data_IF_040958206440
#
_entry.id   IF_040958206440
#
_cell.length_a   1.000
_cell.length_b   1.000
_cell.length_c   1.000
_cell.angle_alpha   90.00
_cell.angle_beta   90.00
_cell.angle_gamma   90.00
#
_symmetry.space_group_name_H-M   'P 1'
#
loop_
_entity.id
_entity.type
_entity.pdbx_description
1 polymer ?
#
# COMPACT_ATOMS: atom_id res chain seq x y z
N UNK A 1 -29.85 -15.77 -15.02
CA UNK A 1 -30.84 -14.90 -14.44
C UNK A 1 -31.57 -14.06 -15.56
N UNK A 2 -32.63 -13.82 -16.04
CA UNK A 2 -33.10 -12.72 -16.76
C UNK A 2 -33.13 -11.20 -15.76
N UNK A 3 -32.46 -10.54 -17.05
CA UNK A 3 -32.43 -8.78 -15.99
C UNK A 3 -33.18 -8.42 -16.75
N UNK A 4 -34.47 -7.33 -15.87
CA UNK A 4 -35.48 -6.46 -16.14
C UNK A 4 -34.53 -5.31 -17.40
N UNK A 5 -35.02 -5.12 -18.26
CA UNK A 5 -34.39 -3.88 -19.62
C UNK A 5 -34.02 -2.97 -18.36
N UNK A 6 -35.44 -2.11 -17.33
CA UNK A 6 -35.49 -1.26 -16.50
C UNK A 6 -33.98 -0.96 -16.39
N UNK A 7 -33.71 -2.11 -15.46
CA UNK A 7 -32.69 -2.49 -13.95
C UNK A 7 -31.36 -2.25 -15.30
N UNK A 8 -30.65 -3.16 -16.26
CA UNK A 8 -29.78 -2.87 -17.12
C UNK A 8 -29.80 -1.44 -17.68
N UNK A 9 -30.60 -0.75 -18.31
CA UNK A 9 -30.22 0.56 -18.67
C UNK A 9 -29.82 1.63 -17.13
N UNK A 10 -30.44 1.32 -15.70
CA UNK A 10 -29.92 2.14 -14.44
C UNK A 10 -28.48 1.90 -14.10
N UNK A 11 -28.45 0.08 -14.57
CA UNK A 11 -27.23 -0.37 -14.29
C UNK A 11 -25.69 0.33 -15.13
N UNK A 12 -26.13 0.43 -16.26
CA UNK A 12 -25.33 1.33 -17.56
C UNK A 12 -25.21 2.55 -17.72
N UNK A 13 -26.54 3.35 -16.62
CA UNK A 13 -26.59 5.10 -17.44
C UNK A 13 -26.89 4.94 -19.10
N UNK A 14 -27.69 3.75 -19.09
CA UNK A 14 -28.31 4.38 -20.81
C UNK A 14 -29.68 4.73 -20.96
N UNK A 15 -30.07 5.36 -21.84
CA UNK A 15 -31.78 6.05 -21.85
C UNK A 15 -32.08 5.23 -22.80
N UNK A 16 -33.54 4.54 -21.21
CA UNK A 16 -34.61 3.87 -21.72
C UNK A 16 -34.72 3.62 -23.06
N UNK A 17 -35.57 4.68 -23.45
CA UNK A 17 -36.04 4.50 -25.39
C UNK A 17 -34.81 4.04 -25.87
N UNK A 18 -33.48 4.58 -25.98
CA UNK A 18 -32.66 4.22 -26.71
C UNK A 18 -32.37 2.75 -26.83
N UNK A 19 -32.14 2.30 -25.55
CA UNK A 19 -32.11 0.78 -25.77
C UNK A 19 -32.73 -0.15 -25.85
N UNK A 20 -34.08 0.36 -25.61
CA UNK A 20 -35.62 -0.54 -26.33
C UNK A 20 -35.65 -0.50 -27.62
N UNK A 21 -35.28 0.70 -28.66
CA UNK A 21 -35.58 0.82 -29.63
C UNK A 21 -34.25 -0.45 -30.49
N UNK A 22 -32.89 -0.48 -29.76
CA UNK A 22 -32.15 -1.39 -30.29
C UNK A 22 -32.30 -2.26 -30.18
N UNK A 23 -32.89 -2.99 -28.85
CA UNK A 23 -33.58 -3.92 -28.82
C UNK A 23 -34.64 -4.94 -30.34
N UNK A 24 -35.50 -4.02 -30.49
CA UNK A 24 -36.42 -4.17 -31.38
C UNK A 24 -35.41 -4.50 -32.66
N UNK A 25 -35.03 -3.45 -32.92
CA UNK A 25 -33.89 -3.82 -34.24
C UNK A 25 -33.05 -5.08 -34.23
N UNK A 26 -32.57 -5.49 -33.04
CA UNK A 26 -32.11 -6.57 -32.82
C UNK A 26 -33.18 -7.89 -32.82
N UNK A 27 -34.17 -7.60 -32.79
CA UNK A 27 -35.28 -8.71 -32.92
C UNK A 27 -35.26 -9.64 -31.24
N UNK A 28 -34.56 -8.59 -29.76
CA UNK A 28 -34.62 -9.17 -28.79
C UNK A 28 -35.66 -8.94 -28.38
N UNK A 29 -36.28 -10.29 -27.47
CA UNK A 29 -37.75 -10.33 -27.16
C UNK A 29 -37.82 -9.74 -25.60
N UNK A 30 -37.60 -8.83 -25.41
CA UNK A 30 -37.80 -7.84 -23.94
C UNK A 30 -39.24 -8.13 -23.17
N UNK A 31 -40.20 -9.12 -23.17
CA UNK A 31 -41.44 -9.39 -22.75
C UNK A 31 -41.09 -9.90 -21.13
N UNK A 32 -40.32 -11.21 -21.16
CA UNK A 32 -39.72 -11.74 -19.94
C UNK A 32 -38.75 -10.87 -19.66
N UNK A 33 -38.34 -10.09 -20.08
CA UNK A 33 -36.63 -9.49 -19.63
C UNK A 33 -35.72 -10.49 -20.39
N UNK A 34 -34.96 -9.14 -20.39
CA UNK A 34 -33.62 -9.71 -21.48
C UNK A 34 -32.47 -10.98 -20.67
N UNK A 35 -32.24 -11.85 -21.76
CA UNK A 35 -31.58 -13.27 -21.45
C UNK A 35 -30.20 -12.46 -20.92
N UNK A 36 -29.02 -13.34 -20.79
CA UNK A 36 -27.69 -12.73 -20.37
C UNK A 36 -27.13 -12.67 -21.55
N UNK A 37 -27.21 -13.76 -22.41
CA UNK A 37 -26.51 -13.42 -24.11
C UNK A 37 -26.89 -12.20 -24.76
N UNK A 38 -27.97 -11.98 -24.43
CA UNK A 38 -28.82 -10.52 -25.15
C UNK A 38 -28.09 -9.16 -24.54
N UNK A 39 -28.02 -9.17 -23.27
CA UNK A 39 -27.14 -8.68 -22.66
C UNK A 39 -26.17 -8.04 -23.18
N UNK A 40 -25.10 -9.21 -23.05
CA UNK A 40 -23.93 -9.24 -23.76
C UNK A 40 -23.37 -8.44 -25.18
N UNK A 41 -24.83 -8.97 -25.85
CA UNK A 41 -25.06 -8.66 -27.24
C UNK A 41 -24.93 -6.41 -27.07
N UNK A 42 -26.04 -6.43 -26.30
CA UNK A 42 -26.08 -4.90 -26.06
C UNK A 42 -25.29 -4.12 -25.71
N UNK A 43 -24.36 -4.75 -24.54
CA UNK A 43 -22.93 -4.48 -23.62
C UNK A 43 -22.15 -3.85 -25.02
N UNK A 44 -22.18 -4.93 -26.09
CA UNK A 44 -20.67 -4.82 -27.50
C UNK A 44 -21.57 -3.55 -28.37
N UNK A 45 -22.65 -3.57 -28.46
CA UNK A 45 -23.67 -2.71 -29.34
C UNK A 45 -23.26 -0.87 -28.83
N UNK A 46 -23.74 -1.13 -27.59
CA UNK A 46 -23.24 0.10 -27.00
C UNK A 46 -21.61 0.65 -26.79
N UNK A 47 -20.90 -0.44 -26.95
CA UNK A 47 -19.60 -0.19 -26.59
C UNK A 47 -19.31 0.15 -24.86
N UNK A 48 -20.26 -0.79 -24.34
CA UNK A 48 -19.67 -0.62 -23.19
C UNK A 48 -19.25 -1.91 -23.00
N UNK A 49 -18.02 -1.77 -22.68
CA UNK A 49 -17.48 -2.49 -22.52
C UNK A 49 -18.04 -3.81 -21.53
N UNK A 50 -18.07 -4.87 -21.04
CA UNK A 50 -18.64 -5.94 -20.13
C UNK A 50 -17.72 -5.71 -18.53
N UNK A 51 -17.54 -5.41 -18.00
CA UNK A 51 -16.78 -4.82 -16.71
C UNK A 51 -17.02 -6.85 -16.33
N UNK A 52 -15.72 -7.12 -16.65
CA UNK A 52 -15.31 -8.47 -16.66
C UNK A 52 -15.65 -8.63 -15.19
N UNK A 53 -16.08 -10.26 -14.47
CA UNK A 53 -16.00 -10.49 -13.15
C UNK A 53 -14.89 -10.12 -12.83
N UNK A 54 -14.74 -9.11 -11.77
CA UNK A 54 -13.68 -9.25 -10.76
C UNK A 54 -12.58 -9.74 -10.83
N UNK A 55 -11.66 -10.27 -11.60
CA UNK A 55 -10.75 -11.35 -11.53
C UNK A 55 -10.09 -10.53 -10.29
N UNK A 56 -9.62 -11.06 -9.00
CA UNK A 56 -9.13 -10.85 -7.83
C UNK A 56 -7.82 -9.85 -8.24
N UNK A 57 -7.69 -8.67 -7.62
CA UNK A 57 -6.52 -8.25 -7.63
C UNK A 57 -5.84 -9.30 -7.84
N UNK A 58 -4.80 -9.63 -9.15
CA UNK A 58 -3.34 -9.90 -8.95
C UNK A 58 -2.68 -9.38 -7.69
N UNK A 59 -2.76 -9.85 -6.59
CA UNK A 59 -1.78 -9.36 -5.26
C UNK A 59 -0.48 -9.59 -5.98
N UNK A 60 0.09 -8.83 -6.54
CA UNK A 60 0.86 -9.05 -6.60
C UNK A 60 1.56 -8.62 -5.23
N UNK A 61 2.06 -9.51 -4.13
CA UNK A 61 2.49 -9.29 -2.91
C UNK A 61 4.02 -9.04 -2.89
N UNK A 62 4.42 -7.65 -2.93
CA UNK A 62 5.30 -7.22 -3.17
C UNK A 62 5.81 -7.62 -1.58
N UNK A 63 6.55 -8.51 -1.62
CA UNK A 63 7.21 -9.25 0.24
C UNK A 63 8.25 -8.43 0.25
N UNK A 64 8.51 -7.48 1.22
CA UNK A 64 9.44 -6.10 1.63
C UNK A 64 10.22 -6.99 2.47
N UNK A 65 11.04 -7.99 2.05
CA UNK A 65 12.11 -8.86 2.40
C UNK A 65 13.45 -7.41 2.81
N UNK A 66 13.75 -7.65 4.02
CA UNK A 66 14.67 -6.65 4.33
C UNK A 66 15.68 -6.10 3.21
N UNK A 67 15.93 -6.82 2.18
CA UNK A 67 17.26 -6.45 1.30
C UNK A 67 17.38 -7.29 -0.03
N UNK A 68 15.64 -7.67 -0.96
CA UNK A 68 15.96 -7.53 -2.20
C UNK A 68 13.94 -6.90 -3.02
N UNK A 69 14.29 -6.02 -3.92
CA UNK A 69 13.00 -6.62 -4.73
C UNK A 69 13.13 -6.99 -5.77
N UNK A 70 12.43 -8.09 -6.03
CA UNK A 70 12.33 -9.42 -7.14
C UNK A 70 11.42 -8.79 -7.81
N UNK A 71 11.30 -8.57 -9.26
CA UNK A 71 10.80 -8.39 -10.34
C UNK A 71 9.74 -10.31 -10.56
N UNK A 72 8.80 -10.38 -10.49
CA UNK A 72 8.59 -11.63 -11.23
C UNK A 72 8.47 -11.45 -13.30
N UNK A 73 9.60 -12.67 -13.62
CA UNK A 73 9.83 -12.88 -15.11
C UNK A 73 8.22 -12.95 -15.72
N UNK A 74 7.88 -12.49 -16.91
CA UNK A 74 6.89 -12.53 -17.23
C UNK A 74 6.91 -13.59 -18.09
N UNK A 75 5.82 -14.61 -18.01
CA UNK A 75 5.52 -16.14 -18.31
C UNK A 75 5.32 -15.88 -20.00
N UNK A 76 6.38 -15.86 -21.21
CA UNK A 76 5.74 -16.13 -22.55
C UNK A 76 4.93 -17.66 -22.58
N UNK A 77 4.46 -17.25 -23.57
CA UNK A 77 3.20 -18.21 -24.08
C UNK A 77 4.11 -19.59 -24.38
N UNK A 78 3.78 -20.60 -23.32
CA UNK A 78 4.71 -21.85 -23.60
C UNK A 78 3.96 -22.40 -24.85
N UNK A 79 3.65 -22.44 -26.20
CA UNK A 79 2.93 -23.09 -27.15
C UNK A 79 4.06 -22.89 -28.49
N UNK A 80 5.13 -23.98 -28.73
CA UNK A 80 5.67 -24.14 -29.78
C UNK A 80 5.19 -24.69 -30.55
N UNK A 81 4.41 -24.73 -31.79
CA UNK A 81 3.89 -25.84 -32.70
C UNK A 81 5.19 -26.34 -33.74
N UNK A 82 4.73 -27.59 -33.31
CA UNK A 82 5.92 -28.41 -34.14
C UNK A 82 5.29 -27.88 -36.26
N UNK A 83 4.39 -27.49 -36.63
CA UNK A 83 4.03 -27.12 -37.96
C UNK A 83 4.92 -26.18 -38.48
N UNK A 84 5.20 -25.05 -37.52
CA UNK A 84 6.33 -24.40 -38.13
C UNK A 84 7.76 -24.53 -38.48
N UNK A 85 7.57 -26.01 -38.36
CA UNK A 85 9.33 -26.68 -38.79
C UNK A 85 9.46 -27.54 -40.17
N UNK A 86 8.33 -27.25 -40.77
CA UNK A 86 7.76 -28.11 -41.89
C UNK A 86 7.78 -27.08 -43.36
N UNK A 87 7.61 -25.88 -43.27
CA UNK A 87 7.75 -24.83 -44.51
C UNK A 87 8.81 -24.14 -44.40
N UNK A 88 9.75 -23.65 -44.84
CA UNK A 88 10.51 -22.60 -44.63
C UNK A 88 9.67 -21.34 -44.79
N UNK A 89 9.15 -20.61 -44.35
CA UNK A 89 9.65 -19.14 -44.05
C UNK A 89 8.95 -18.49 -43.07
N UNK A 90 9.99 -17.35 -42.25
CA UNK A 90 9.79 -15.97 -41.78
C UNK A 90 8.68 -16.00 -40.48
N UNK A 91 10.36 -15.76 -39.17
CA UNK A 91 9.73 -15.31 -37.78
C UNK A 91 9.03 -13.86 -38.48
N UNK A 92 7.36 -14.38 -38.65
CA UNK A 92 6.22 -13.17 -38.86
C UNK A 92 6.57 -12.79 -36.91
N UNK A 93 7.06 -11.60 -36.88
CA UNK A 93 6.70 -10.73 -35.79
C UNK A 93 5.67 -10.19 -36.32
N UNK A 94 4.26 -10.36 -35.18
CA UNK A 94 2.94 -10.09 -36.16
C UNK A 94 3.24 -8.44 -36.27
N UNK A 95 3.51 -7.79 -35.53
CA UNK A 95 4.52 -6.30 -35.75
C UNK A 95 5.56 -6.48 -35.20
N UNK A 96 6.57 -5.94 -35.76
CA UNK A 96 8.16 -5.42 -34.97
C UNK A 96 8.03 -4.50 -34.20
N UNK A 97 6.97 -3.52 -34.38
CA UNK A 97 7.29 -2.65 -33.54
C UNK A 97 6.38 -2.48 -32.60
N UNK A 98 5.37 -3.19 -32.03
CA UNK A 98 4.37 -3.81 -31.34
C UNK A 98 5.46 -4.28 -30.33
N UNK A 99 6.53 -5.24 -30.64
CA UNK A 99 7.47 -5.70 -29.44
C UNK A 99 8.09 -4.93 -29.09
N UNK A 100 8.52 -4.20 -30.20
CA UNK A 100 9.88 -2.95 -29.86
C UNK A 100 9.13 -2.03 -28.54
N UNK A 101 7.75 -1.54 -28.87
CA UNK A 101 7.09 -1.03 -28.30
C UNK A 101 7.05 -1.55 -26.88
N UNK A 102 6.45 -2.32 -26.56
CA UNK A 102 5.80 -2.84 -25.43
C UNK A 102 7.40 -3.60 -24.33
N UNK A 103 9.23 -3.65 -25.07
CA UNK A 103 10.02 -3.73 -24.63
C UNK A 103 10.33 -1.96 -23.98
N UNK A 104 10.26 -1.16 -24.71
CA UNK A 104 10.19 -0.38 -24.36
C UNK A 104 9.51 0.41 -23.13
N UNK A 105 7.82 0.04 -23.28
CA UNK A 105 7.47 0.41 -22.23
C UNK A 105 7.60 -0.61 -20.87
N UNK A 106 8.28 -1.52 -21.40
CA UNK A 106 8.72 -2.48 -19.29
C UNK A 106 10.16 -1.78 -19.19
N UNK A 107 11.13 -1.16 -19.90
CA UNK A 107 11.87 -0.74 -19.19
C UNK A 107 11.80 0.75 -18.96
N UNK A 108 11.24 1.42 -19.61
CA UNK A 108 10.68 2.53 -18.49
C UNK A 108 10.32 2.45 -17.01
N UNK A 109 9.20 0.90 -17.52
CA UNK A 109 8.34 0.56 -15.73
C UNK A 109 9.67 0.34 -14.58
N UNK A 110 10.50 -0.37 -15.50
CA UNK A 110 11.58 -0.99 -14.07
C UNK A 110 12.64 0.61 -14.03
N UNK A 111 13.15 1.54 -15.23
CA UNK A 111 13.23 2.60 -14.47
C UNK A 111 12.94 3.18 -13.00
N UNK A 112 11.53 3.51 -13.40
CA UNK A 112 10.60 3.98 -12.75
C UNK A 112 10.51 3.38 -11.24
N UNK A 113 10.75 2.12 -11.21
CA UNK A 113 10.20 1.41 -9.93
C UNK A 113 11.66 1.09 -9.19
N UNK A 114 13.03 1.69 -10.22
CA UNK A 114 13.75 1.64 -9.58
C UNK A 114 14.23 3.19 -9.31
N UNK A 115 14.00 4.22 -9.55
CA UNK A 115 14.05 5.50 -9.05
C UNK A 115 13.56 5.55 -8.12
N UNK A 116 11.92 5.08 -7.64
CA UNK A 116 11.29 5.26 -6.51
C UNK A 116 11.71 4.14 -5.36
N UNK A 117 12.51 2.91 -5.68
CA UNK A 117 13.21 2.54 -4.68
C UNK A 117 14.37 3.30 -4.27
N UNK A 118 14.95 3.90 -5.11
CA UNK A 118 16.14 4.29 -4.61
C UNK A 118 15.48 5.65 -3.31
N UNK A 119 14.11 6.43 -3.98
CA UNK A 119 13.83 7.33 -2.68
C UNK A 119 13.19 6.94 -1.54
N UNK A 120 12.31 5.85 -1.61
CA UNK A 120 12.32 4.84 -0.65
C UNK A 120 13.37 4.77 0.14
N UNK A 121 14.66 4.19 -0.14
CA UNK A 121 15.87 4.02 0.35
C UNK A 121 16.26 5.13 1.65
N UNK A 122 16.52 6.44 0.04
CA UNK A 122 17.03 7.83 0.58
C UNK A 122 16.02 8.26 1.91
N UNK A 123 14.80 8.23 1.43
CA UNK A 123 14.09 8.58 2.76
C UNK A 123 13.80 7.73 4.01
N UNK A 124 13.95 6.66 4.34
CA UNK A 124 14.25 5.43 5.15
C UNK A 124 15.50 6.18 6.12
N UNK A 125 16.51 6.49 4.96
CA UNK A 125 17.99 6.36 5.83
C UNK A 125 17.70 7.47 6.55
N UNK A 126 17.11 8.93 5.96
CA UNK A 126 17.50 10.31 6.50
C UNK A 126 16.28 9.83 7.52
N UNK A 127 15.13 8.98 7.59
CA UNK A 127 14.56 9.33 9.20
C UNK A 127 14.99 8.36 9.95
N UNK A 128 15.98 7.22 9.52
CA UNK A 128 16.91 6.86 10.57
C UNK A 128 17.60 7.58 11.16
N UNK A 129 18.53 8.32 10.27
CA UNK A 129 19.24 9.28 11.00
C UNK A 129 19.00 10.17 11.84
N UNK A 130 17.61 10.59 11.30
CA UNK A 130 16.76 12.04 12.33
C UNK A 130 16.64 11.14 13.83
N UNK A 131 16.25 9.64 13.62
CA UNK A 131 15.97 9.13 15.00
C UNK A 131 17.20 8.77 16.01
N UNK A 132 18.18 8.67 15.20
CA UNK A 132 19.03 8.53 16.02
C UNK A 132 19.36 9.60 16.57
N UNK A 133 19.57 11.00 16.05
CA UNK A 133 20.33 12.17 16.67
C UNK A 133 19.27 11.98 17.81
N UNK A 134 17.58 12.21 17.40
CA UNK A 134 16.45 12.83 18.58
C UNK A 134 16.54 11.76 19.89
N UNK A 135 17.43 10.77 19.68
CA UNK A 135 17.22 9.13 20.93
C UNK A 135 18.77 9.61 21.84
N UNK A 136 19.60 10.15 20.82
CA UNK A 136 20.95 10.70 21.63
C UNK A 136 20.91 11.87 22.65
N UNK A 137 19.93 12.68 21.48
CA UNK A 137 20.01 13.92 22.04
C UNK A 137 19.40 13.69 23.54
N UNK A 138 17.86 13.11 23.39
CA UNK A 138 17.12 12.52 24.61
C UNK A 138 17.97 11.78 26.08
N UNK A 139 19.01 11.18 25.29
CA UNK A 139 20.06 9.81 25.92
C UNK A 139 20.79 11.07 26.88
N UNK A 140 21.15 12.18 26.19
CA UNK A 140 22.13 13.26 27.30
C UNK A 140 20.93 13.69 28.18
N UNK A 141 20.18 14.27 27.53
CA UNK A 141 19.09 15.50 28.56
C UNK A 141 18.40 14.25 29.83
N UNK A 142 18.13 13.18 29.61
CA UNK A 142 17.59 12.36 30.50
C UNK A 142 18.93 12.21 31.75
N UNK A 143 19.92 11.71 31.24
CA UNK A 143 21.62 11.72 32.01
C UNK A 143 21.30 12.98 32.80
N UNK A 144 21.77 14.02 32.06
CA UNK A 144 21.65 15.06 33.33
C UNK A 144 20.13 15.58 33.98
N UNK A 145 19.34 15.12 34.01
CA UNK A 145 17.91 14.81 34.70
C UNK A 145 18.56 14.21 35.77
N UNK A 146 18.77 12.48 35.62
CA UNK A 146 19.44 11.79 37.05
C UNK A 146 19.69 12.73 37.53
N UNK A 147 21.22 13.46 37.21
CA UNK A 147 22.15 13.87 38.22
C UNK A 147 21.70 14.86 38.90
N UNK A 148 20.73 15.71 38.17
CA UNK A 148 20.30 16.94 39.01
C UNK A 148 19.18 16.30 39.98
N UNK A 149 19.00 14.83 39.14
CA UNK A 149 17.82 14.65 41.00
C UNK A 149 18.87 14.17 41.91
N UNK A 150 19.46 13.65 42.05
CA UNK A 150 20.47 12.91 42.78
C UNK A 150 21.33 13.94 43.79
N UNK A 151 21.71 14.86 42.98
CA UNK A 151 22.28 16.29 43.73
C UNK A 151 21.32 16.63 44.53
N UNK A 152 20.06 16.78 43.87
CA UNK A 152 18.73 17.25 45.08
C UNK A 152 18.79 16.63 46.11
N UNK A 153 18.28 15.03 45.55
CA UNK A 153 17.87 13.97 46.66
C UNK A 153 18.78 14.01 48.01
N UNK A 154 20.28 14.11 47.48
CA UNK A 154 21.81 14.35 48.56
C UNK A 154 21.54 15.49 49.30
N UNK A 155 20.96 17.09 48.97
CA UNK A 155 20.48 17.69 49.63
C UNK A 155 19.70 17.97 50.71
N UNK A 156 18.35 17.75 50.00
CA UNK A 156 17.20 17.17 51.13
C UNK A 156 17.40 15.90 52.04
N UNK A 157 18.52 15.00 51.87
CA UNK A 157 18.54 13.87 53.01
C UNK A 157 20.01 15.15 53.99
N UNK A 158 20.83 15.52 53.33
CA UNK A 158 21.64 16.31 53.95
C UNK A 158 20.94 17.49 54.75
N UNK A 159 19.90 17.90 54.66
CA UNK A 159 19.32 19.21 55.36
C UNK A 159 18.22 18.29 56.61
N UNK A 160 17.66 17.04 56.13
CA UNK A 160 16.78 16.37 57.02
C UNK A 160 17.87 15.59 58.31
N UNK A 161 18.80 15.20 57.72
CA UNK A 161 19.63 14.93 58.88
C UNK A 161 20.20 16.04 59.63
N UNK A 162 20.44 17.26 59.36
CA UNK A 162 21.02 18.41 60.14
C UNK A 162 19.83 18.93 61.06
N UNK A 163 18.90 18.62 60.68
CA UNK A 163 17.49 18.76 60.80
C UNK A 163 17.04 17.89 62.06
N UNK A 164 17.18 16.97 62.07
CA UNK A 164 16.58 15.70 63.02
C UNK A 164 17.74 15.40 64.10
N UNK A 165 18.94 16.29 64.03
CA UNK A 165 20.15 16.25 64.85
C UNK A 165 20.33 17.29 65.47
N UNK A 166 19.39 18.85 64.88
CA UNK A 166 19.53 19.79 66.03
C UNK A 166 18.09 20.12 66.81
N UNK A 167 17.07 18.82 66.13
CA UNK A 167 15.85 18.37 66.96
C UNK A 167 16.28 17.42 68.35
N UNK A 168 16.82 16.43 67.61
CA UNK A 168 17.61 15.50 69.18
C UNK A 168 18.07 16.36 70.01
N UNK A 169 19.56 17.47 69.92
CA UNK A 169 19.86 18.34 70.97
C UNK A 169 19.11 19.35 71.60
N UNK A 170 18.04 19.73 70.65
CA UNK A 170 17.09 20.70 71.32
C UNK A 170 16.44 20.07 72.41
N UNK A 171 15.90 18.98 72.16
CA UNK A 171 14.92 17.70 73.24
C UNK A 171 15.70 17.26 74.25
N UNK A 172 17.16 16.76 74.19
CA UNK A 172 17.92 16.78 75.32
C UNK A 172 18.35 18.06 76.00
N UNK A 173 18.62 18.93 75.48
CA UNK A 173 18.32 20.46 76.38
C UNK A 173 16.71 20.22 77.23
N UNK A 174 16.27 20.26 76.77
CA UNK A 174 14.75 20.68 77.25
C UNK A 174 14.87 19.51 78.42
N UNK A 175 14.97 17.95 78.22
CA UNK A 175 15.07 17.24 79.39
C UNK A 175 15.90 17.53 80.59
N UNK A 176 17.24 18.13 80.33
CA UNK A 176 18.35 18.34 80.85
C UNK A 176 17.46 19.57 82.29
N UNK A 177 17.34 20.60 81.38
CA UNK A 177 16.33 21.97 82.71
C UNK A 177 15.31 21.77 82.84
N UNK A 178 13.96 20.08 82.94
CA UNK A 178 13.29 19.51 83.32
C UNK A 178 13.64 18.85 84.46
N UNK A 179 15.22 18.68 85.00
CA UNK A 179 15.47 18.04 85.91
C UNK A 179 16.13 19.23 87.39
#
# INVERSE_FOLDING_TARGET
MKTSLTKFCKDYSLAKTTVFNRCKELGIDTSEGVSPTDCDRLLHEFDIAPSEPETAPIQTTVEVGNHQVVLSTPQLPAQFSLESLRFGESITFEDPLVIASQFIAVADQISDAMETDLDHRKAKLNQTRQAKDAIAAKATALKLQQQRYQEKAYRIDSEQSDQTDSLKEALELLQALGK
#
